data_IF_896686886034
#
_entry.id   IF_896686886034
#
_cell.length_a   1.000
_cell.length_b   1.000
_cell.length_c   1.000
_cell.angle_alpha   90.00
_cell.angle_beta   90.00
_cell.angle_gamma   90.00
#
_symmetry.space_group_name_H-M   'P 1'
#
loop_
_entity.id
_entity.type
_entity.pdbx_description
1 polymer ?
#
# COMPACT_ATOMS: atom_id res chain seq x y z
N UNK A 1 -22.03 -1.80 -1.44
CA UNK A 1 -23.16 -0.55 -2.08
C UNK A 1 -22.16 -0.26 -3.08
N UNK A 2 -22.54 0.17 -4.50
CA UNK A 2 -22.40 0.86 -5.31
C UNK A 2 -23.26 1.94 -5.35
N UNK A 3 -23.17 3.48 -5.10
CA UNK A 3 -24.30 4.34 -5.28
C UNK A 3 -23.47 4.92 -6.30
N UNK A 4 -24.70 5.55 -7.39
CA UNK A 4 -24.52 6.94 -8.11
C UNK A 4 -23.95 7.97 -7.47
N UNK A 5 -22.78 7.99 -7.86
CA UNK A 5 -22.09 9.44 -7.54
C UNK A 5 -21.56 10.34 -8.76
N UNK A 6 -21.42 11.53 -8.70
CA UNK A 6 -21.14 12.59 -9.48
C UNK A 6 -20.24 13.51 -8.91
N UNK A 7 -18.93 13.54 -9.23
CA UNK A 7 -17.57 15.02 -8.84
C UNK A 7 -18.57 16.23 -9.54
N UNK A 8 -18.42 17.01 -8.89
CA UNK A 8 -18.83 18.63 -9.30
C UNK A 8 -17.89 18.93 -9.64
N UNK A 9 -17.82 20.12 -10.76
CA UNK A 9 -17.58 21.05 -11.59
C UNK A 9 -17.16 21.86 -10.93
N UNK A 10 -16.26 22.70 -11.40
CA UNK A 10 -15.85 24.18 -10.71
C UNK A 10 -15.57 24.46 -9.05
N UNK A 11 -14.63 23.69 -8.83
CA UNK A 11 -14.21 22.93 -7.17
C UNK A 11 -12.71 23.63 -7.30
N UNK A 12 -12.44 23.75 -8.48
CA UNK A 12 -10.95 23.97 -8.92
C UNK A 12 -9.98 24.97 -7.82
N UNK A 13 -10.38 25.70 -7.31
CA UNK A 13 -9.77 26.89 -6.80
C UNK A 13 -10.07 25.73 -5.17
N UNK A 14 -10.75 25.58 -4.72
CA UNK A 14 -10.58 24.93 -3.25
C UNK A 14 -10.02 23.18 -3.42
N UNK A 15 -10.32 22.58 -4.28
CA UNK A 15 -10.30 21.23 -4.27
C UNK A 15 -9.06 20.80 -5.25
N UNK A 16 -8.25 21.96 -6.19
CA UNK A 16 -7.41 21.52 -7.04
C UNK A 16 -8.17 21.15 -8.68
N UNK A 17 -7.76 21.57 -9.99
CA UNK A 17 -8.44 20.99 -10.80
C UNK A 17 -8.72 19.45 -11.20
N UNK A 18 -9.09 19.25 -12.02
CA UNK A 18 -9.36 17.19 -12.59
C UNK A 18 -10.26 16.90 -11.53
N UNK A 19 -11.31 17.71 -10.88
CA UNK A 19 -12.03 16.79 -10.38
C UNK A 19 -11.49 17.00 -8.71
N UNK A 20 -10.44 17.30 -8.05
CA UNK A 20 -9.58 17.44 -6.94
C UNK A 20 -8.85 15.83 -7.19
N UNK A 21 -8.00 15.91 -8.58
CA UNK A 21 -7.14 15.22 -8.63
C UNK A 21 -6.09 15.17 -7.70
N UNK A 22 -5.60 14.40 -6.71
CA UNK A 22 -5.39 14.03 -5.57
C UNK A 22 -4.00 13.02 -5.32
N UNK A 23 -3.03 13.54 -4.88
CA UNK A 23 -1.81 12.24 -4.70
C UNK A 23 -1.79 11.95 -3.14
N UNK A 24 -1.67 10.60 -3.19
CA UNK A 24 -1.20 10.18 -1.44
C UNK A 24 0.41 9.65 -1.48
N UNK A 25 1.17 10.43 -0.21
CA UNK A 25 2.37 10.58 0.23
C UNK A 25 2.70 9.73 1.34
N UNK A 26 3.95 8.84 1.56
CA UNK A 26 4.10 8.49 2.48
C UNK A 26 5.31 9.60 3.43
N UNK A 27 5.22 10.07 4.56
CA UNK A 27 6.36 10.60 4.94
C UNK A 27 6.57 10.31 6.21
N UNK A 28 7.78 10.67 6.14
CA UNK A 28 8.88 9.80 7.40
C UNK A 28 9.26 11.36 7.85
N UNK A 29 9.85 11.04 9.26
CA UNK A 29 10.76 12.24 10.16
C UNK A 29 12.26 11.88 9.19
N UNK A 30 12.73 13.87 9.15
CA UNK A 30 13.88 13.84 8.11
C UNK A 30 15.08 13.18 8.71
N UNK A 31 15.37 12.13 9.21
CA UNK A 31 16.49 11.63 10.29
C UNK A 31 16.07 10.14 9.86
N UNK A 32 14.96 9.46 9.73
CA UNK A 32 13.89 8.23 9.63
C UNK A 32 15.14 7.49 8.74
N UNK A 33 15.38 7.32 7.88
CA UNK A 33 16.26 7.12 6.56
C UNK A 33 17.29 6.43 7.07
N UNK A 34 18.13 7.72 7.89
CA UNK A 34 19.81 7.53 8.75
C UNK A 34 19.54 6.44 9.84
N UNK A 35 18.81 6.30 10.70
CA UNK A 35 18.44 5.88 11.43
C UNK A 35 18.05 4.26 11.45
N UNK A 36 16.79 3.99 10.47
CA UNK A 36 16.32 3.00 9.75
C UNK A 36 16.39 2.39 8.32
N UNK A 37 17.92 1.93 8.08
CA UNK A 37 17.95 2.18 6.89
C UNK A 37 17.07 1.34 6.00
N UNK A 38 17.17 -0.30 6.78
CA UNK A 38 15.99 -1.21 6.06
C UNK A 38 14.61 -0.99 5.94
N UNK A 39 14.14 -0.25 6.60
CA UNK A 39 12.85 0.18 7.02
C UNK A 39 12.59 1.18 6.08
N UNK A 40 13.34 2.15 6.04
CA UNK A 40 13.43 3.56 4.84
C UNK A 40 13.19 2.77 3.71
N UNK A 41 14.04 1.60 3.35
CA UNK A 41 14.07 0.93 1.58
C UNK A 41 12.82 0.34 1.83
N UNK A 42 12.27 -0.80 2.40
CA UNK A 42 10.90 -0.60 2.42
C UNK A 42 9.33 0.02 2.45
N UNK A 43 9.84 1.41 3.58
CA UNK A 43 8.32 2.70 2.78
C UNK A 43 8.38 3.30 1.51
N UNK A 44 9.90 3.56 1.26
CA UNK A 44 10.66 4.00 -0.12
C UNK A 44 9.95 3.01 -1.75
N UNK A 45 9.77 1.93 -1.01
CA UNK A 45 9.47 0.92 -2.09
C UNK A 45 8.06 0.97 -2.30
N UNK A 46 7.29 1.24 -1.29
CA UNK A 46 5.87 1.39 -1.35
C UNK A 46 5.08 1.74 -2.11
N UNK A 47 4.34 1.22 -3.20
CA UNK A 47 3.77 2.12 -3.85
C UNK A 47 2.76 1.43 -4.23
N UNK A 48 1.12 1.58 -4.35
CA UNK A 48 -0.42 1.63 -4.09
C UNK A 48 -0.78 1.94 -5.46
N UNK A 49 -1.57 0.95 -5.72
CA UNK A 49 -2.28 1.52 -7.47
C UNK A 49 -4.23 1.71 -6.96
N UNK A 50 -4.64 2.47 -7.72
CA UNK A 50 -6.30 2.72 -7.05
C UNK A 50 -7.01 0.96 -7.33
N UNK A 51 -6.24 0.51 -8.40
CA UNK A 51 -7.26 -0.91 -8.14
C UNK A 51 -6.80 -1.89 -7.15
N UNK A 52 -5.56 -1.96 -6.34
CA UNK A 52 -5.43 -2.85 -5.29
C UNK A 52 -6.13 -2.02 -4.43
N UNK A 53 -6.08 -0.96 -3.93
CA UNK A 53 -6.72 -0.38 -2.97
C UNK A 53 -8.34 -0.95 -2.78
N UNK A 54 -8.99 -0.58 -4.18
CA UNK A 54 -10.31 -0.72 -4.18
C UNK A 54 -10.91 -2.07 -3.99
N UNK A 55 -9.58 -2.95 -4.37
CA UNK A 55 -9.39 -4.66 -4.14
C UNK A 55 -9.63 -5.08 -2.90
N UNK A 56 -9.13 -4.48 -1.65
CA UNK A 56 -9.11 -4.66 -0.37
C UNK A 56 -9.92 -3.97 -0.08
N UNK A 57 -10.36 -2.77 0.39
CA UNK A 57 -11.87 -1.94 0.47
C UNK A 57 -13.13 -3.02 0.21
N UNK A 58 -13.40 -3.19 -0.61
CA UNK A 58 -14.51 -4.16 -0.92
C UNK A 58 -14.50 -5.09 0.22
N UNK A 59 -13.74 -5.67 0.50
CA UNK A 59 -13.38 -6.84 1.62
C UNK A 59 -13.74 -6.39 3.15
N UNK A 60 -12.95 -5.29 3.28
CA UNK A 60 -13.07 -4.78 4.28
C UNK A 60 -14.51 -3.81 4.59
N UNK A 61 -15.31 -3.59 3.57
CA UNK A 61 -16.67 -2.90 3.70
C UNK A 61 -17.72 -4.25 3.60
N UNK A 62 -17.24 -5.22 3.38
CA UNK A 62 -17.87 -6.34 3.41
C UNK A 62 -17.62 -6.95 4.75
N UNK A 63 -17.15 -6.48 5.54
CA UNK A 63 -17.17 -6.72 7.35
C UNK A 63 -15.55 -7.47 7.52
N UNK A 64 -14.70 -7.84 6.58
CA UNK A 64 -13.46 -8.58 6.63
C UNK A 64 -12.63 -7.78 7.51
N UNK A 65 -11.84 -8.44 8.54
CA UNK A 65 -10.64 -7.45 9.43
C UNK A 65 -9.70 -6.97 8.36
N UNK A 66 -9.64 -6.01 8.33
CA UNK A 66 -8.63 -5.19 7.07
C UNK A 66 -7.11 -5.73 7.19
N UNK A 67 -6.55 -6.51 8.20
CA UNK A 67 -4.94 -7.47 8.25
C UNK A 67 -5.72 -8.69 7.06
N UNK A 68 -6.82 -8.87 7.43
CA UNK A 68 -7.04 -10.78 6.88
C UNK A 68 -7.31 -10.68 5.21
N UNK A 69 -8.20 -9.10 5.05
CA UNK A 69 -8.27 -8.90 3.18
C UNK A 69 -6.76 -8.84 2.55
N UNK A 70 -5.95 -7.98 3.83
CA UNK A 70 -4.57 -7.64 3.02
C UNK A 70 -3.92 -9.08 3.30
N UNK A 71 -3.78 -10.09 3.57
CA UNK A 71 -3.27 -11.11 3.67
C UNK A 71 -3.76 -11.39 2.56
N UNK A 72 -5.05 -11.70 2.59
CA UNK A 72 -5.36 -12.92 1.68
C UNK A 72 -5.21 -11.86 0.06
N UNK A 73 -5.14 -10.64 -0.31
CA UNK A 73 -4.67 -10.27 -1.17
C UNK A 73 -3.20 -10.20 -1.27
N UNK A 74 -2.56 -10.02 -0.77
CA UNK A 74 -0.99 -10.84 -0.83
C UNK A 74 -1.21 -12.10 -1.05
N UNK A 75 -1.84 -12.88 -0.55
CA UNK A 75 -1.60 -14.50 -1.18
C UNK A 75 -2.13 -14.31 -2.56
N UNK A 76 -3.34 -13.53 -3.45
CA UNK A 76 -3.92 -13.84 -4.39
C UNK A 76 -2.58 -12.92 -5.79
N UNK A 77 -1.81 -11.93 -4.97
CA UNK A 77 -1.51 -11.06 -5.99
C UNK A 77 0.27 -10.99 -5.27
N UNK A 78 1.15 -12.34 -5.08
CA UNK A 78 2.37 -12.60 -4.75
C UNK A 78 3.35 -11.49 -5.21
N UNK A 79 3.38 -11.00 -6.44
CA UNK A 79 4.21 -10.72 -7.03
C UNK A 79 4.23 -9.18 -6.85
N UNK A 80 3.21 -8.66 -5.73
CA UNK A 80 3.50 -7.27 -4.92
C UNK A 80 4.64 -7.21 -4.14
N UNK A 81 4.98 -8.01 -3.60
CA UNK A 81 6.25 -8.23 -2.68
C UNK A 81 7.62 -8.31 -3.61
N UNK A 82 7.45 -8.50 -4.84
CA UNK A 82 8.86 -8.84 -5.34
C UNK A 82 9.35 -6.84 -5.15
N UNK A 83 8.71 -6.15 -5.46
CA UNK A 83 8.48 -4.75 -5.68
C UNK A 83 9.28 -4.03 -4.28
N UNK A 84 7.67 -4.38 -3.38
CA UNK A 84 8.10 -3.45 -1.93
C UNK A 84 9.18 -3.96 -0.97
N UNK A 85 9.84 -5.82 -1.53
CA UNK A 85 10.58 -6.05 -0.48
C UNK A 85 11.99 -6.16 -1.26
N UNK A 86 12.13 -5.49 -2.43
CA UNK A 86 13.33 -5.25 -3.27
C UNK A 86 14.54 -4.44 -2.06
N UNK A 87 15.36 -5.50 -1.91
CA UNK A 87 16.40 -5.16 -1.03
C UNK A 87 15.83 -5.00 0.15
N UNK A 88 14.83 -5.57 0.95
CA UNK A 88 14.61 -5.33 2.34
C UNK A 88 14.75 -6.60 3.06
N UNK A 89 15.40 -6.60 4.02
CA UNK A 89 16.31 -7.48 4.95
C UNK A 89 15.28 -7.73 5.62
N UNK A 90 15.21 -8.93 6.69
CA UNK A 90 14.07 -8.90 8.11
C UNK A 90 15.51 -8.66 9.19
N UNK A 91 14.80 -9.06 10.26
CA UNK A 91 15.21 -8.51 11.51
C UNK A 91 17.23 -8.58 11.61
N UNK A 92 16.89 -10.16 11.52
CA UNK A 92 18.35 -10.93 11.89
C UNK A 92 18.97 -10.62 10.16
N UNK A 93 18.74 -9.86 9.54
CA UNK A 93 18.97 -9.33 8.26
C UNK A 93 18.90 -10.75 7.19
N UNK A 94 18.19 -11.57 7.24
CA UNK A 94 18.21 -12.44 6.09
C UNK A 94 17.55 -11.73 4.78
N UNK A 95 17.23 -12.56 3.49
CA UNK A 95 15.91 -11.64 2.89
C UNK A 95 14.81 -11.80 3.19
N UNK A 96 14.19 -10.45 2.91
CA UNK A 96 12.56 -10.08 3.69
C UNK A 96 11.94 -10.96 2.67
N UNK A 97 11.81 -10.87 1.19
CA UNK A 97 10.69 -11.73 0.26
C UNK A 97 10.67 -13.05 0.62
N UNK A 98 11.73 -14.21 0.93
CA UNK A 98 11.74 -15.43 1.18
C UNK A 98 10.71 -15.87 2.74
N UNK A 99 10.73 -14.88 3.68
CA UNK A 99 10.64 -15.20 5.03
C UNK A 99 9.29 -14.34 5.00
N UNK A 100 8.64 -13.29 3.76
CA UNK A 100 7.33 -13.04 3.81
C UNK A 100 6.86 -13.59 3.53
N UNK A 101 6.86 -15.06 1.90
CA UNK A 101 5.86 -15.52 0.91
C UNK A 101 6.47 -17.40 2.51
N UNK A 102 6.84 -17.60 2.77
CA UNK A 102 7.05 -18.30 3.91
C UNK A 102 6.02 -18.20 5.25
N UNK A 103 6.14 -16.47 5.92
CA UNK A 103 5.00 -16.80 6.75
C UNK A 103 3.44 -15.85 5.94
N UNK A 104 3.08 -15.98 4.85
CA UNK A 104 1.87 -15.84 4.15
C UNK A 104 2.09 -17.50 3.57
N UNK A 105 2.73 -18.58 3.36
CA UNK A 105 2.21 -19.84 3.04
C UNK A 105 1.68 -19.75 1.55
N UNK A 106 3.01 -19.08 0.84
CA UNK A 106 3.27 -18.83 -0.59
C UNK A 106 4.57 -19.04 -1.03
#
# INVERSE_FOLDING_TARGET
>A
IQISMNYLSGGDAAFGPNYGEARVYTLTSPDFMTRCPNAGKLVTNLRFTTQLENQLMQSVMNKTKPTDAAKAYLKKNPQVLDAWLAGVKTFDGKDGLPAVKAYLGL
#
